data_IF_502390831568
#
_entry.id   IF_502390831568
#
_cell.length_a   1.000
_cell.length_b   1.000
_cell.length_c   1.000
_cell.angle_alpha   90.00
_cell.angle_beta   90.00
_cell.angle_gamma   90.00
#
_symmetry.space_group_name_H-M   'P 1'
#
loop_
_entity.id
_entity.type
_entity.pdbx_description
1 polymer ?
#
# COMPACT_ATOMS: atom_id res chain seq x y z
N UNK A 1 17.29 -16.57 6.37
CA UNK A 1 15.29 -17.11 6.07
C UNK A 1 15.02 -16.26 4.48
N UNK A 2 16.68 -15.87 3.66
CA UNK A 2 16.04 -15.27 1.99
C UNK A 2 16.21 -16.63 1.34
N UNK A 3 16.28 -17.76 1.96
CA UNK A 3 16.23 -19.06 1.36
C UNK A 3 14.70 -19.40 0.77
N UNK A 4 13.64 -19.00 1.60
CA UNK A 4 12.31 -19.38 2.04
C UNK A 4 11.79 -18.18 0.37
N UNK A 5 11.93 -17.25 0.55
CA UNK A 5 11.07 -16.79 -0.51
C UNK A 5 11.56 -16.33 -1.85
N UNK A 6 10.65 -17.43 -2.69
CA UNK A 6 10.73 -17.25 -4.06
C UNK A 6 11.29 -15.85 -4.48
N UNK A 7 10.77 -14.91 -4.32
CA UNK A 7 10.96 -13.33 -4.64
C UNK A 7 11.07 -12.42 -3.70
N UNK A 8 11.96 -11.37 -3.69
CA UNK A 8 11.54 -10.74 -3.14
C UNK A 8 11.71 -8.77 -3.82
N UNK A 9 10.97 -8.33 -3.78
CA UNK A 9 10.56 -7.73 -5.10
C UNK A 9 12.14 -6.42 -4.43
N UNK A 10 11.92 -6.01 -3.06
CA UNK A 10 12.91 -4.95 -2.35
C UNK A 10 13.50 -5.31 -2.02
N UNK A 11 14.61 -6.59 -2.13
CA UNK A 11 15.83 -6.89 -2.08
C UNK A 11 17.07 -6.00 -2.12
N UNK A 12 16.50 -5.12 -3.12
CA UNK A 12 17.69 -4.14 -4.10
C UNK A 12 17.43 -2.73 -2.61
N UNK A 13 16.62 -2.25 -1.96
CA UNK A 13 16.99 -1.59 -0.92
C UNK A 13 17.67 -1.95 0.27
N UNK A 14 17.91 -3.30 0.38
CA UNK A 14 18.26 -3.00 1.61
C UNK A 14 20.21 -3.46 1.03
N UNK A 15 20.41 -3.73 -0.36
CA UNK A 15 22.29 -3.56 -0.59
C UNK A 15 22.90 -3.37 -0.37
N UNK A 16 23.13 -1.94 0.19
CA UNK A 16 23.45 -0.85 1.35
C UNK A 16 24.05 -1.53 2.63
N UNK A 17 22.98 -2.51 3.04
CA UNK A 17 22.93 -3.10 4.42
C UNK A 17 24.28 -4.17 4.15
N UNK A 18 25.37 -3.61 5.48
CA UNK A 18 26.60 -4.66 5.71
C UNK A 18 26.05 -5.86 6.57
N UNK A 19 25.89 -5.18 7.51
CA UNK A 19 25.29 -6.07 9.07
C UNK A 19 24.26 -5.39 9.63
N UNK A 20 24.07 -5.74 10.82
CA UNK A 20 22.89 -5.76 12.21
C UNK A 20 23.14 -6.38 13.19
N UNK A 21 23.99 -5.64 14.08
CA UNK A 21 24.44 -5.77 14.88
C UNK A 21 23.27 -5.59 16.61
N UNK A 22 23.17 -6.49 17.55
CA UNK A 22 21.76 -6.50 18.42
C UNK A 22 23.09 -5.95 19.71
N UNK A 23 22.51 -4.48 20.06
CA UNK A 23 23.62 -4.02 21.13
C UNK A 23 22.25 -3.86 22.25
N UNK A 24 21.89 -5.18 23.02
CA UNK A 24 20.85 -5.58 24.23
C UNK A 24 19.44 -5.76 23.88
N UNK A 25 18.82 -5.69 25.07
CA UNK A 25 17.52 -5.84 24.56
C UNK A 25 16.67 -4.81 23.70
N UNK A 26 16.82 -4.14 23.40
CA UNK A 26 16.08 -2.56 23.32
C UNK A 26 16.49 -1.93 21.88
N UNK A 27 18.25 -2.60 21.65
CA UNK A 27 18.81 -1.74 20.75
C UNK A 27 19.91 -2.71 19.54
N UNK A 28 19.22 -2.05 18.32
CA UNK A 28 19.72 -2.75 17.12
C UNK A 28 20.28 -1.54 16.23
N UNK A 29 21.70 -1.84 15.90
CA UNK A 29 22.92 -1.10 14.50
C UNK A 29 22.46 -1.49 13.52
N UNK A 30 22.31 -1.11 12.72
CA UNK A 30 22.38 -0.80 10.95
C UNK A 30 23.49 -0.53 10.88
N UNK A 31 24.68 -1.24 9.92
CA UNK A 31 25.71 -1.47 9.50
C UNK A 31 24.87 -0.88 7.70
N UNK A 32 25.98 0.26 7.66
CA UNK A 32 25.54 0.52 6.17
C UNK A 32 27.09 0.80 4.93
N UNK A 33 27.51 -0.04 4.11
CA UNK A 33 28.39 0.27 3.20
C UNK A 33 28.87 1.49 3.09
N UNK A 34 27.64 2.75 2.74
CA UNK A 34 27.99 3.89 2.78
C UNK A 34 26.68 4.54 3.04
N UNK A 35 26.86 5.40 3.16
CA UNK A 35 25.95 6.65 4.10
C UNK A 35 24.31 6.71 2.98
N UNK A 36 23.15 6.48 3.83
CA UNK A 36 21.90 6.37 3.04
C UNK A 36 21.36 6.62 3.42
N UNK A 37 20.61 8.22 3.43
CA UNK A 37 19.69 9.24 4.20
C UNK A 37 18.40 8.37 4.28
N UNK A 38 17.86 8.09 3.25
CA UNK A 38 16.70 7.27 2.82
C UNK A 38 16.35 6.25 3.69
N UNK A 39 16.94 5.56 4.03
CA UNK A 39 16.86 4.11 5.16
C UNK A 39 15.55 4.09 6.06
N UNK A 40 15.65 5.83 6.71
CA UNK A 40 14.93 5.63 7.91
C UNK A 40 13.85 6.07 7.05
N UNK A 41 13.11 6.28 6.09
CA UNK A 41 12.36 6.56 5.30
C UNK A 41 11.65 4.81 4.90
N UNK A 42 13.00 3.67 4.25
CA UNK A 42 12.64 2.82 3.58
C UNK A 42 11.73 1.92 4.81
N UNK A 43 12.77 2.07 6.20
CA UNK A 43 12.47 1.22 7.42
C UNK A 43 10.75 1.54 8.11
N UNK A 44 10.12 3.54 7.98
CA UNK A 44 9.22 3.60 8.13
C UNK A 44 8.23 3.77 7.30
N UNK A 45 8.40 2.45 5.83
CA UNK A 45 7.30 2.15 5.13
C UNK A 45 6.58 1.40 5.05
N UNK A 46 5.09 0.95 5.12
CA UNK A 46 4.53 -0.01 5.63
C UNK A 46 4.86 -1.22 4.52
N UNK A 47 6.02 -1.65 3.73
CA UNK A 47 6.68 -2.48 3.48
C UNK A 47 7.49 -3.37 3.77
N UNK A 48 8.25 -2.67 5.15
CA UNK A 48 9.01 -2.93 5.94
C UNK A 48 8.49 -3.35 7.36
N UNK A 49 7.58 -4.64 7.47
CA UNK A 49 7.24 -4.57 8.72
C UNK A 49 8.60 -5.19 9.60
N UNK A 50 8.52 -4.85 11.24
CA UNK A 50 9.51 -5.71 11.78
C UNK A 50 8.51 -7.03 12.34
N UNK A 51 8.75 -8.19 12.35
CA UNK A 51 8.19 -9.84 13.13
C UNK A 51 8.86 -9.89 14.11
N UNK A 52 7.63 -10.63 15.11
CA UNK A 52 8.61 -11.51 15.86
C UNK A 52 9.01 -12.72 15.47
N UNK A 53 10.45 -12.67 15.87
CA UNK A 53 11.44 -13.39 15.82
C UNK A 53 11.10 -15.34 15.88
N UNK A 54 10.42 -15.55 16.55
CA UNK A 54 9.90 -16.70 17.30
C UNK A 54 8.56 -17.05 16.54
N UNK A 55 8.25 -16.17 15.90
CA UNK A 55 6.57 -17.01 14.65
C UNK A 55 7.23 -17.00 13.71
N UNK A 56 6.69 -18.20 12.95
CA UNK A 56 7.08 -18.67 11.78
C UNK A 56 6.21 -17.41 10.68
N UNK A 57 7.02 -17.73 9.80
CA UNK A 57 6.13 -16.55 8.63
C UNK A 57 4.60 -17.34 8.14
N UNK A 58 4.87 -18.18 8.00
CA UNK A 58 3.45 -19.15 7.67
C UNK A 58 2.23 -18.38 7.87
N UNK A 59 2.70 -18.72 10.03
CA UNK A 59 1.65 -18.13 10.77
C UNK A 59 1.76 -16.86 10.79
N UNK A 60 2.47 -15.99 10.78
CA UNK A 60 2.46 -14.25 10.46
C UNK A 60 1.41 -13.87 9.21
N UNK A 61 1.10 -14.67 7.87
CA UNK A 61 0.49 -14.70 6.89
C UNK A 61 -0.84 -15.08 7.22
N UNK A 62 -1.51 -15.90 8.41
CA UNK A 62 -3.00 -16.85 8.93
C UNK A 62 -3.22 -15.35 9.90
N UNK A 63 -2.15 -15.05 11.05
CA UNK A 63 -2.56 -14.19 12.35
C UNK A 63 -1.38 -13.52 12.43
N UNK A 64 -1.31 -12.35 11.73
CA UNK A 64 -0.46 -11.08 11.69
C UNK A 64 -0.46 -10.77 13.09
N UNK A 65 0.59 -10.34 13.60
CA UNK A 65 0.93 -10.18 14.77
C UNK A 65 2.04 -8.50 14.69
N UNK A 66 1.45 -7.25 15.32
CA UNK A 66 1.81 -6.33 15.37
C UNK A 66 2.16 -5.54 16.34
N UNK A 67 2.80 -4.28 16.62
CA UNK A 67 3.00 -3.11 17.68
C UNK A 67 1.73 -2.31 17.18
N UNK A 68 1.00 -2.15 16.21
CA UNK A 68 0.56 -1.13 15.73
C UNK A 68 -1.39 -0.82 17.13
N UNK A 69 -1.94 -0.05 16.30
CA UNK A 69 -3.10 0.67 17.02
C UNK A 69 -4.29 -0.79 16.88
N UNK A 70 -4.39 -1.58 16.03
CA UNK A 70 -5.15 -2.16 15.95
C UNK A 70 -4.42 -3.42 15.78
N UNK A 71 -5.19 -4.75 16.82
CA UNK A 71 -4.99 -6.26 16.67
C UNK A 71 -5.76 -6.98 15.62
N UNK A 72 -5.33 -7.65 14.84
CA UNK A 72 -5.86 -8.68 13.93
C UNK A 72 -6.95 -9.58 14.84
N UNK A 73 -8.36 -10.01 14.19
CA UNK A 73 -8.90 -10.97 14.73
C UNK A 73 -9.19 -11.65 13.25
N UNK A 74 -9.81 -11.37 12.61
CA UNK A 74 -10.35 -12.14 11.27
C UNK A 74 -9.87 -11.90 9.91
N UNK A 75 -9.40 -12.62 8.66
CA UNK A 75 -9.56 -12.61 7.38
C UNK A 75 -10.41 -13.66 7.05
N UNK A 76 -11.50 -13.14 6.48
CA UNK A 76 -12.50 -14.03 5.52
C UNK A 76 -11.88 -13.79 4.07
N UNK A 77 -11.38 -14.34 3.25
CA UNK A 77 -11.04 -14.44 1.73
C UNK A 77 -12.52 -13.49 1.09
N UNK A 78 -12.67 -12.75 0.22
CA UNK A 78 -13.05 -12.04 -0.88
C UNK A 78 -14.39 -10.87 0.61
N UNK A 79 -14.82 -11.55 1.41
CA UNK A 79 -15.07 -11.00 2.39
C UNK A 79 -15.02 -9.37 2.98
N UNK A 80 -13.79 -9.92 3.88
CA UNK A 80 -13.45 -8.43 4.76
C UNK A 80 -12.69 -9.24 5.57
N UNK A 81 -11.78 -7.98 6.35
CA UNK A 81 -11.15 -8.16 7.38
C UNK A 81 -11.57 -7.53 8.53
N UNK A 82 -11.12 -7.81 10.08
CA UNK A 82 -11.88 -7.14 11.30
C UNK A 82 -10.57 -7.06 11.54
N UNK A 83 -10.43 -5.99 12.52
CA UNK A 83 -10.09 -5.64 13.80
C UNK A 83 -10.10 -5.04 14.97
N UNK A 84 -9.53 -5.12 15.82
CA UNK A 84 -9.75 -4.73 17.41
C UNK A 84 -8.81 -3.64 17.83
N UNK A 85 -9.12 -2.71 18.95
CA UNK A 85 -8.45 -1.85 19.82
C UNK A 85 -7.28 -2.63 20.11
N UNK A 86 -6.03 -2.07 19.64
CA UNK A 86 -5.19 -2.60 21.00
C UNK A 86 -4.92 -1.88 22.19
N UNK A 87 -5.06 -2.67 23.15
CA UNK A 87 -5.38 -1.61 24.85
C UNK A 87 -3.46 -1.51 25.27
N UNK A 88 -2.91 -1.91 24.49
CA UNK A 88 -1.28 -2.37 24.97
C UNK A 88 -0.30 -1.11 23.44
N UNK A 89 -1.32 -0.54 23.12
CA UNK A 89 -0.69 0.71 21.95
C UNK A 89 -0.13 1.35 22.72
N UNK A 90 1.32 1.65 22.13
CA UNK A 90 2.54 2.78 23.09
C UNK A 90 2.50 4.19 23.09
N UNK A 91 1.19 4.51 22.10
CA UNK A 91 0.99 5.77 22.53
C UNK A 91 -0.26 5.82 23.21
N UNK A 92 -0.48 6.92 24.53
CA UNK A 92 -0.94 7.01 25.19
C UNK A 92 -2.06 7.70 24.11
N UNK A 93 -3.72 7.07 25.19
CA UNK A 93 -5.24 7.71 24.80
C UNK A 93 -5.42 7.09 23.34
N UNK A 94 -5.02 6.57 22.63
CA UNK A 94 -4.85 5.96 21.36
C UNK A 94 -5.22 4.63 21.03
N UNK A 95 -5.54 3.97 20.33
CA UNK A 95 -6.31 4.49 18.80
C UNK A 95 -7.56 4.77 19.20
N UNK A 96 -8.46 6.14 18.81
CA UNK A 96 -9.98 6.33 19.55
C UNK A 96 -11.12 5.16 19.07
N UNK A 97 -10.82 4.86 17.88
CA UNK A 97 -11.38 3.57 17.63
C UNK A 97 -11.25 2.13 17.96
N UNK A 98 -12.68 1.58 18.08
CA UNK A 98 -12.70 0.34 18.83
C UNK A 98 -12.27 -0.63 18.28
N UNK A 99 -12.59 -0.38 16.41
CA UNK A 99 -11.66 -1.45 15.86
C UNK A 99 -12.15 -1.07 14.34
N UNK A 100 -12.02 -1.87 13.33
CA UNK A 100 -12.16 -1.28 12.00
C UNK A 100 -12.36 -2.62 11.09
N UNK A 101 -13.66 -2.53 10.68
CA UNK A 101 -14.11 -3.52 9.88
C UNK A 101 -13.74 -2.89 8.04
N UNK A 102 -12.99 -3.87 7.35
CA UNK A 102 -12.80 -3.98 5.84
C UNK A 102 -13.78 -5.00 5.42
N UNK A 103 -14.20 -3.60 4.32
CA UNK A 103 -14.92 -4.84 3.48
C UNK A 103 -14.88 -5.04 2.09
N UNK A 104 -14.47 -6.06 1.71
CA UNK A 104 -14.54 -6.23 0.02
C UNK A 104 -15.18 -6.48 -0.76
N UNK A 105 -14.89 -4.90 -1.57
CA UNK A 105 -16.54 -4.92 -2.44
C UNK A 105 -15.09 -4.97 -3.65
N UNK A 106 -15.60 -6.36 -4.95
CA UNK A 106 -14.51 -6.03 -6.57
C UNK A 106 -14.93 -4.66 -7.19
N UNK A 107 -16.08 -4.37 -7.27
CA UNK A 107 -16.46 -3.26 -8.18
C UNK A 107 -16.44 -1.72 -7.08
N UNK A 108 -15.57 -0.97 -7.80
CA UNK A 108 -15.44 0.56 -7.26
C UNK A 108 -17.05 1.30 -7.56
N UNK A 109 -17.96 1.08 -8.15
CA UNK A 109 -18.66 1.76 -8.28
C UNK A 109 -19.64 1.27 -7.41
N UNK A 110 -19.43 0.02 -7.15
CA UNK A 110 -20.47 -0.47 -6.05
C UNK A 110 -20.17 -0.26 -4.47
N UNK A 111 -19.02 0.00 -4.36
CA UNK A 111 -17.97 0.69 -3.22
C UNK A 111 -18.70 1.85 -2.86
N UNK A 112 -18.91 2.94 -4.33
CA UNK A 112 -19.02 4.15 -4.27
C UNK A 112 -20.60 4.57 -3.73
N UNK A 113 -21.77 3.50 -4.28
CA UNK A 113 -23.20 3.60 -3.92
C UNK A 113 -23.74 3.00 -2.83
N UNK A 114 -22.19 1.86 -2.40
CA UNK A 114 -22.37 1.28 -0.86
C UNK A 114 -21.86 2.84 0.23
N UNK A 115 -21.34 3.55 0.01
CA UNK A 115 -20.99 4.07 0.93
C UNK A 115 -21.72 5.74 1.02
N UNK A 116 -22.61 5.92 -0.34
CA UNK A 116 -23.63 6.82 -0.44
C UNK A 116 -24.27 6.83 0.11
N UNK A 117 -24.66 5.35 0.18
CA UNK A 117 -25.92 4.49 1.01
C UNK A 117 -25.90 4.19 2.63
N UNK A 118 -24.57 4.81 3.14
CA UNK A 118 -23.89 4.87 4.53
C UNK A 118 -23.91 3.24 5.26
N UNK A 119 -23.37 2.57 4.21
CA UNK A 119 -22.93 1.47 4.22
C UNK A 119 -21.50 1.54 4.79
N UNK A 120 -20.62 2.19 4.50
CA UNK A 120 -19.31 2.50 5.06
C UNK A 120 -18.61 3.89 5.34
N UNK A 121 -18.17 3.80 6.62
CA UNK A 121 -17.47 5.24 7.19
C UNK A 121 -16.46 5.59 6.34
N UNK A 122 -15.63 5.06 5.38
CA UNK A 122 -14.70 5.59 4.44
C UNK A 122 -14.70 4.69 3.47
N UNK A 123 -14.32 5.40 2.36
CA UNK A 123 -13.64 4.48 1.60
C UNK A 123 -11.89 4.33 1.57
N UNK A 124 -11.40 2.91 0.81
CA UNK A 124 -9.93 3.13 0.78
C UNK A 124 -9.40 3.59 0.36
N UNK A 125 -8.10 4.16 0.11
CA UNK A 125 -7.78 5.26 -0.67
C UNK A 125 -7.46 4.37 -1.57
N UNK A 126 -7.06 5.52 -3.06
CA UNK A 126 -6.91 5.04 -4.33
C UNK A 126 -7.84 4.13 -4.78
N UNK A 127 -8.99 3.58 -4.14
CA UNK A 127 -10.38 3.00 -4.61
C UNK A 127 -11.12 4.04 -5.34
N UNK A 128 -11.76 5.23 -5.23
CA UNK A 128 -12.00 6.12 -5.74
C UNK A 128 -11.15 6.91 -6.88
N UNK A 129 -11.76 6.73 -8.43
CA UNK A 129 -11.30 7.67 -9.30
C UNK A 129 -11.93 8.77 -9.12
N UNK A 130 -11.39 9.79 -10.07
CA UNK A 130 -12.28 11.22 -10.43
C UNK A 130 -13.15 11.50 -10.84
N UNK A 131 -13.70 10.50 -11.85
CA UNK A 131 -15.29 10.30 -12.19
C UNK A 131 -15.94 9.66 -11.14
N UNK A 132 -15.63 8.89 -10.80
CA UNK A 132 -16.31 8.32 -9.39
C UNK A 132 -16.77 8.98 -8.03
N UNK A 133 -15.27 9.84 -7.65
CA UNK A 133 -15.57 10.71 -6.67
C UNK A 133 -16.39 12.46 -7.32
N UNK A 134 -16.67 12.64 -8.58
CA UNK A 134 -17.60 13.57 -8.54
C UNK A 134 -19.10 13.13 -8.69
N UNK A 135 -19.30 11.73 -9.31
CA UNK A 135 -20.47 10.96 -9.05
C UNK A 135 -20.89 11.05 -7.41
N UNK A 136 -20.07 10.74 -6.20
CA UNK A 136 -20.19 10.37 -4.92
C UNK A 136 -20.78 12.06 -4.69
N UNK A 137 -20.24 13.10 -4.69
CA UNK A 137 -20.22 14.23 -4.21
C UNK A 137 -21.75 14.65 -4.77
N UNK A 138 -22.70 14.39 -5.90
CA UNK A 138 -23.94 14.36 -6.23
C UNK A 138 -24.60 13.58 -5.40
N UNK A 139 -24.14 11.95 -5.70
CA UNK A 139 -25.33 11.35 -4.87
C UNK A 139 -25.52 11.36 -2.70
N UNK A 140 -23.83 12.13 -2.55
CA UNK A 140 -23.14 12.19 -1.00
C UNK A 140 -23.08 13.26 -0.24
N UNK A 141 -23.59 14.63 -1.11
CA UNK A 141 -23.28 15.70 -0.64
C UNK A 141 -22.36 16.72 0.66
N UNK A 142 -22.96 16.00 1.17
CA UNK A 142 -22.05 16.03 3.25
C UNK A 142 -20.72 15.14 3.02
N UNK A 143 -20.29 13.76 2.03
CA UNK A 143 -19.54 13.35 2.44
C UNK A 143 -17.99 13.99 2.15
N UNK A 144 -17.15 14.06 3.00
CA UNK A 144 -15.78 15.12 3.32
C UNK A 144 -15.06 14.18 2.50
N UNK A 145 -14.35 14.82 1.41
CA UNK A 145 -13.90 14.02 -0.09
C UNK A 145 -12.56 15.27 0.31
N UNK A 146 -11.49 14.42 0.13
CA UNK A 146 -10.09 15.56 -0.23
C UNK A 146 -9.66 14.36 -1.42
N UNK A 147 -9.05 15.52 -2.28
CA UNK A 147 -8.06 15.41 -3.62
C UNK A 147 -6.37 15.79 -3.24
N UNK A 148 -5.70 14.63 -3.00
CA UNK A 148 -4.52 15.42 -2.88
C UNK A 148 -3.34 14.89 -3.85
N UNK A 149 -2.48 15.64 -3.94
CA UNK A 149 -1.57 14.99 -5.34
C UNK A 149 -0.53 14.39 -4.25
N UNK A 150 -0.03 13.01 -5.32
CA UNK A 150 1.08 11.86 -4.80
C UNK A 150 1.76 12.09 -5.77
N UNK A 151 3.40 11.59 -5.40
CA UNK A 151 4.04 11.18 -6.54
C UNK A 151 3.62 9.43 -6.91
N UNK A 152 2.92 9.15 -7.14
CA UNK A 152 2.27 8.04 -7.69
C UNK A 152 1.91 8.14 -8.83
N UNK A 153 2.54 7.40 -10.28
CA UNK A 153 2.32 7.59 -11.28
C UNK A 153 1.76 6.01 -11.80
N UNK A 154 0.83 6.77 -13.01
CA UNK A 154 0.45 5.09 -13.58
C UNK A 154 1.29 4.89 -14.99
N UNK A 155 2.24 3.60 -15.07
CA UNK A 155 3.14 2.97 -15.57
C UNK A 155 2.58 1.94 -16.45
N UNK A 156 3.07 1.89 -17.67
CA UNK A 156 2.62 0.80 -18.33
C UNK A 156 4.06 -0.64 -18.29
N UNK A 157 3.88 -1.74 -17.68
CA UNK A 157 5.27 -2.02 -18.01
C UNK A 157 5.11 -3.48 -18.61
N UNK A 158 6.14 -3.23 -19.36
CA UNK A 158 6.27 -3.95 -20.31
C UNK A 158 7.66 -5.23 -20.50
N UNK A 159 7.68 -6.20 -20.85
CA UNK A 159 8.20 -7.32 -20.63
C UNK A 159 9.16 -7.09 -21.19
N UNK A 160 10.26 -6.55 -21.35
CA UNK A 160 11.31 -6.79 -22.32
C UNK A 160 12.44 -8.13 -22.67
N UNK A 161 12.13 -9.29 -21.37
CA UNK A 161 12.75 -10.28 -21.80
C UNK A 161 12.08 -11.34 -22.89
N UNK A 162 10.58 -10.89 -23.08
CA UNK A 162 10.13 -11.25 -24.44
C UNK A 162 9.98 -10.78 -25.35
N UNK A 163 10.23 -12.00 -26.47
CA UNK A 163 9.43 -11.15 -28.13
C UNK A 163 8.11 -10.95 -27.78
N UNK A 164 7.45 -9.89 -28.63
CA UNK A 164 8.41 -9.00 -29.01
C UNK A 164 8.80 -7.53 -28.69
N UNK A 165 8.74 -7.91 -27.46
CA UNK A 165 9.11 -6.42 -26.21
C UNK A 165 10.59 -6.77 -25.89
N UNK A 166 11.54 -7.72 -26.34
CA UNK A 166 12.75 -7.49 -26.99
C UNK A 166 13.56 -6.84 -27.59
N UNK A 167 12.53 -6.13 -28.76
CA UNK A 167 13.18 -5.18 -29.13
C UNK A 167 13.00 -3.92 -28.37
N UNK A 168 14.95 -3.21 -27.99
CA UNK A 168 14.09 -1.55 -27.91
C UNK A 168 13.51 -0.66 -28.63
N UNK A 169 13.55 -1.07 -30.22
CA UNK A 169 13.15 0.10 -31.00
C UNK A 169 11.44 0.29 -30.90
N UNK A 170 10.74 -1.30 -31.37
CA UNK A 170 9.10 -1.62 -30.66
C UNK A 170 8.84 -0.33 -29.26
N UNK A 171 9.82 -0.83 -28.43
CA UNK A 171 9.97 -0.45 -26.92
C UNK A 171 9.34 1.31 -27.13
N UNK A 172 10.16 2.17 -27.72
CA UNK A 172 10.87 3.59 -28.31
C UNK A 172 9.66 3.67 -28.83
N UNK A 173 8.95 3.14 -29.71
CA UNK A 173 7.58 3.48 -30.98
C UNK A 173 6.71 3.69 -29.97
N UNK A 174 6.40 2.58 -28.69
CA UNK A 174 5.39 2.81 -27.81
C UNK A 174 5.31 4.07 -27.52
N UNK A 175 6.81 4.20 -26.28
CA UNK A 175 6.63 5.16 -25.86
C UNK A 175 6.00 6.18 -26.54
N UNK A 176 6.65 6.72 -27.62
CA UNK A 176 6.42 7.76 -28.41
C UNK A 176 4.61 8.03 -28.95
N UNK A 177 4.17 6.92 -29.24
CA UNK A 177 2.99 6.48 -29.57
C UNK A 177 1.83 6.90 -28.74
N UNK A 178 2.32 6.99 -27.22
CA UNK A 178 1.35 7.39 -26.60
C UNK A 178 0.91 9.10 -25.86
N UNK A 179 -0.27 9.39 -26.32
CA UNK A 179 -0.55 10.70 -26.20
C UNK A 179 -0.93 10.26 -24.27
N UNK A 180 0.09 11.03 -23.81
CA UNK A 180 0.42 11.29 -22.59
C UNK A 180 -1.00 12.17 -22.02
N UNK A 181 -1.15 13.29 -22.66
CA UNK A 181 -2.07 14.50 -22.24
C UNK A 181 -3.92 13.73 -22.38
N UNK A 182 -4.34 12.83 -23.55
CA UNK A 182 -4.92 12.15 -23.60
C UNK A 182 -5.66 11.27 -22.28
N UNK A 183 -4.64 10.56 -22.13
CA UNK A 183 -4.44 9.78 -21.17
C UNK A 183 -4.70 10.04 -19.67
N UNK A 184 -3.88 11.44 -19.34
CA UNK A 184 -4.31 12.59 -18.12
C UNK A 184 -5.73 12.80 -18.47
N UNK A 185 -6.28 13.41 -19.10
CA UNK A 185 -7.69 13.99 -19.52
C UNK A 185 -8.83 13.26 -19.32
N UNK A 186 -8.87 11.82 -20.03
CA UNK A 186 -9.18 10.78 -19.99
C UNK A 186 -9.53 10.40 -18.51
N UNK A 187 -8.33 9.93 -17.99
CA UNK A 187 -8.12 9.05 -16.41
C UNK A 187 -8.73 10.21 -15.20
N UNK A 188 -8.53 11.41 -15.03
CA UNK A 188 -8.23 12.10 -14.23
C UNK A 188 -9.44 13.80 -14.55
N UNK A 189 -9.77 13.51 -15.59
CA UNK A 189 -10.47 14.90 -16.31
C UNK A 189 -9.90 15.85 -16.03
N UNK A 190 -8.57 16.21 -16.60
CA UNK A 190 -7.81 17.08 -16.35
C UNK A 190 -7.11 17.41 -15.31
N UNK A 191 -7.38 16.73 -14.17
CA UNK A 191 -7.39 17.07 -12.74
C UNK A 191 -5.42 16.83 -12.71
N UNK A 192 -5.33 16.10 -13.02
CA UNK A 192 -3.52 15.32 -13.46
C UNK A 192 -2.65 16.08 -13.53
N UNK A 193 -1.41 15.86 -13.68
CA UNK A 193 -0.04 16.33 -14.76
C UNK A 193 1.00 15.55 -14.83
#
# INVERSE_FOLDING_TARGET
>A
TEQKLRVNPRKSWYRNLDAVTIDGDYRVTFHLKRPQPSLLALLASGVSPVYPCHVAPTQMRAHPIGTGPFKFVEYKPNEGIKLVRNPDYWKPGRPYLDGIEYSIVPSPATQVLAFAAGKFDMSFPYGVSIPLLNDLKRQAPDAHCDLTLDNGSRTMIVNRTKPPFDNPDLRRAMALALDRRAFVDILTEGKGV
#
